data_IF_176388879342
#
_entry.id   IF_176388879342
#
_cell.length_a   1.000
_cell.length_b   1.000
_cell.length_c   1.000
_cell.angle_alpha   90.00
_cell.angle_beta   90.00
_cell.angle_gamma   90.00
#
_symmetry.space_group_name_H-M   'P 1'
#
loop_
_entity.id
_entity.type
_entity.pdbx_description
1 polymer ?
#
# COMPACT_ATOMS: atom_id res chain seq x y z
N UNK A 1 16.65 10.40 -73.04
CA UNK A 1 15.83 11.63 -73.18
C UNK A 1 15.56 12.23 -72.43
N UNK A 2 16.41 13.67 -72.25
CA UNK A 2 16.23 13.97 -70.57
C UNK A 2 14.61 14.83 -70.05
N UNK A 3 14.36 14.84 -69.57
CA UNK A 3 14.23 16.29 -68.56
C UNK A 3 14.05 16.20 -66.66
N UNK A 4 14.95 17.30 -66.19
CA UNK A 4 14.29 17.18 -65.09
C UNK A 4 13.54 18.37 -64.92
N UNK A 5 12.49 18.85 -63.72
CA UNK A 5 12.33 19.42 -63.38
C UNK A 5 11.98 19.67 -61.86
N UNK A 6 12.26 20.99 -60.99
CA UNK A 6 12.99 21.64 -59.73
C UNK A 6 11.88 21.97 -59.32
N UNK A 7 11.75 21.33 -57.93
CA UNK A 7 11.09 22.31 -56.83
C UNK A 7 9.59 23.08 -56.24
N UNK A 8 9.49 22.97 -55.05
CA UNK A 8 8.83 23.48 -53.77
C UNK A 8 8.10 23.65 -53.61
N UNK A 9 7.68 23.27 -52.23
CA UNK A 9 7.27 23.68 -51.11
C UNK A 9 5.65 23.73 -50.90
N UNK A 10 5.23 22.85 -49.97
CA UNK A 10 4.25 23.61 -48.68
C UNK A 10 3.59 22.01 -47.63
N UNK A 11 4.60 22.82 -46.71
CA UNK A 11 3.89 21.78 -45.26
C UNK A 11 2.52 21.92 -44.84
N UNK A 12 1.53 20.61 -44.51
CA UNK A 12 0.47 20.79 -43.86
C UNK A 12 0.53 21.06 -42.92
N UNK A 13 0.24 21.59 -41.87
CA UNK A 13 -0.51 21.44 -40.57
C UNK A 13 -0.88 20.23 -39.87
N UNK A 14 -0.01 19.21 -38.93
CA UNK A 14 -1.22 18.09 -38.06
C UNK A 14 -1.94 19.22 -37.46
N UNK A 15 -3.34 18.58 -38.09
CA UNK A 15 -4.09 18.74 -37.20
C UNK A 15 -4.30 17.94 -36.01
N UNK A 16 -4.39 18.84 -34.70
CA UNK A 16 -4.87 18.09 -33.74
C UNK A 16 -5.76 16.98 -33.38
N UNK A 17 -5.64 16.25 -33.50
CA UNK A 17 -6.94 14.69 -32.66
C UNK A 17 -6.96 14.54 -31.59
N UNK A 18 -7.56 15.41 -30.38
CA UNK A 18 -7.41 14.70 -29.17
C UNK A 18 -8.86 13.95 -28.88
N UNK A 19 -8.70 12.49 -28.36
CA UNK A 19 -9.97 11.50 -28.09
C UNK A 19 -10.43 12.28 -26.92
N UNK A 20 -11.86 12.86 -26.71
CA UNK A 20 -12.37 12.59 -25.47
C UNK A 20 -12.34 11.58 -24.78
N UNK A 21 -12.31 11.27 -23.63
CA UNK A 21 -12.93 10.63 -22.82
C UNK A 21 -14.00 10.84 -21.84
N UNK A 22 -15.17 10.32 -23.03
CA UNK A 22 -16.81 10.35 -22.38
C UNK A 22 -17.38 9.14 -22.95
N UNK A 23 -17.00 8.33 -23.00
CA UNK A 23 -17.67 6.96 -23.99
C UNK A 23 -16.92 5.93 -23.89
N UNK A 24 -17.03 5.18 -22.12
CA UNK A 24 -16.95 4.15 -21.83
C UNK A 24 -17.75 3.71 -20.68
N UNK A 25 -18.58 4.70 -20.06
CA UNK A 25 -19.89 4.87 -19.35
C UNK A 25 -21.18 4.14 -19.64
N UNK A 26 -21.17 4.27 -21.01
CA UNK A 26 -22.90 4.04 -21.46
C UNK A 26 -22.92 2.70 -22.24
N UNK A 27 -22.13 1.84 -22.15
CA UNK A 27 -22.47 0.58 -23.51
C UNK A 27 -22.53 -0.27 -22.36
N UNK A 28 -23.35 -0.77 -21.36
CA UNK A 28 -23.47 -1.66 -20.45
C UNK A 28 -24.75 -1.42 -19.95
N UNK A 29 -26.00 -1.83 -20.92
CA UNK A 29 -27.15 -1.74 -20.77
C UNK A 29 -27.57 -2.73 -22.05
N UNK A 30 -27.72 -4.02 -21.76
CA UNK A 30 -28.55 -4.92 -23.37
C UNK A 30 -28.83 -5.88 -22.22
N UNK A 31 -30.08 -6.16 -22.22
CA UNK A 31 -30.82 -6.85 -21.30
C UNK A 31 -30.82 -8.38 -21.62
N UNK A 32 -30.63 -9.42 -20.05
CA UNK A 32 -30.83 -10.59 -20.51
C UNK A 32 -32.31 -10.80 -19.17
N UNK A 33 -33.19 -11.31 -19.31
CA UNK A 33 -34.19 -11.67 -19.10
C UNK A 33 -34.41 -12.21 -17.12
N UNK A 34 -35.34 -11.79 -16.60
CA UNK A 34 -36.14 -11.97 -15.28
C UNK A 34 -35.79 -13.31 -14.74
N UNK A 35 -35.36 -13.56 -14.17
CA UNK A 35 -35.22 -14.27 -12.93
C UNK A 35 -34.78 -14.02 -11.65
N UNK A 36 -35.72 -13.90 -10.81
CA UNK A 36 -35.57 -13.24 -9.54
C UNK A 36 -34.82 -14.86 -8.62
N UNK A 37 -33.81 -14.22 -7.91
CA UNK A 37 -33.08 -15.19 -7.06
C UNK A 37 -32.94 -13.61 -5.89
N UNK A 38 -33.81 -14.06 -5.06
CA UNK A 38 -33.60 -13.05 -3.59
C UNK A 38 -32.40 -12.78 -3.50
N UNK A 39 -31.60 -11.48 -3.47
CA UNK A 39 -30.36 -11.40 -3.07
C UNK A 39 -30.46 -10.62 -1.69
N UNK A 40 -29.82 -11.25 -1.09
CA UNK A 40 -29.37 -10.60 0.90
C UNK A 40 -29.32 -9.19 0.73
N UNK A 41 -30.02 -8.44 2.19
CA UNK A 41 -30.80 -6.88 2.32
C UNK A 41 -29.13 -6.68 2.36
N UNK A 42 -27.87 -6.98 2.89
CA UNK A 42 -26.15 -6.75 3.25
C UNK A 42 -25.63 -6.20 1.90
N UNK A 43 -25.83 -6.15 0.74
CA UNK A 43 -25.28 -5.89 -0.41
C UNK A 43 -25.56 -4.27 -0.35
N UNK A 44 -26.62 -3.68 -0.70
CA UNK A 44 -27.32 -2.69 -1.26
C UNK A 44 -26.75 -1.45 -0.47
N UNK A 45 -26.61 -1.61 0.84
CA UNK A 45 -26.28 -0.40 1.60
C UNK A 45 -24.27 -0.05 1.07
N UNK A 46 -24.20 -1.45 1.21
CA UNK A 46 -22.21 -1.72 1.04
C UNK A 46 -22.00 -1.26 -0.35
N UNK A 47 -22.78 -0.51 -0.87
CA UNK A 47 -21.95 0.26 -2.79
C UNK A 47 -22.13 1.56 -2.39
N UNK A 48 -23.02 2.06 -1.86
CA UNK A 48 -23.16 3.74 -1.79
C UNK A 48 -22.41 4.46 -1.02
N UNK A 49 -21.65 4.33 0.44
CA UNK A 49 -20.54 5.36 1.20
C UNK A 49 -19.29 4.90 0.23
N UNK A 50 -19.18 4.42 -0.43
CA UNK A 50 -17.32 3.60 -1.00
C UNK A 50 -17.21 4.88 -1.68
N UNK A 51 -18.33 5.38 -2.78
CA UNK A 51 -18.41 6.14 -4.06
C UNK A 51 -17.58 7.55 -3.34
N UNK A 52 -18.16 8.16 -2.39
CA UNK A 52 -17.84 9.34 -1.76
C UNK A 52 -16.81 9.22 -1.37
N UNK A 53 -15.46 8.72 -0.83
CA UNK A 53 -14.26 8.69 -0.64
C UNK A 53 -13.89 8.47 -1.53
N UNK A 54 -13.49 7.95 -3.16
CA UNK A 54 -13.51 7.80 -4.57
C UNK A 54 -13.26 9.04 -5.08
N UNK A 55 -14.13 9.62 -4.63
CA UNK A 55 -14.77 10.99 -5.17
C UNK A 55 -13.47 11.69 -5.01
N UNK A 56 -13.09 12.18 -3.88
CA UNK A 56 -12.24 12.88 -2.68
C UNK A 56 -11.06 12.64 -3.31
N UNK A 57 -10.58 11.66 -3.02
CA UNK A 57 -9.34 10.93 -3.49
C UNK A 57 -9.24 11.20 -5.11
N UNK A 58 -10.22 11.45 -6.23
CA UNK A 58 -10.20 11.77 -7.59
C UNK A 58 -10.41 13.14 -7.65
N UNK A 59 -10.59 14.51 -7.00
CA UNK A 59 -10.57 15.60 -7.29
C UNK A 59 -9.79 16.00 -7.75
N UNK A 60 -10.28 16.74 -9.26
CA UNK A 60 -9.12 17.49 -9.90
C UNK A 60 -9.69 18.98 -9.40
N UNK A 61 -8.36 20.53 -9.22
CA UNK A 61 -8.88 21.24 -9.25
C UNK A 61 -10.24 21.88 -10.07
N UNK A 62 -11.17 22.18 -9.32
CA UNK A 62 -12.45 22.66 -10.57
C UNK A 62 -12.46 23.99 -11.20
N UNK A 63 -11.50 24.91 -11.00
CA UNK A 63 -11.06 25.93 -11.97
C UNK A 63 -9.58 25.37 -12.96
N UNK A 64 -10.37 25.56 -14.44
CA UNK A 64 -8.83 25.32 -15.14
C UNK A 64 -8.01 25.89 -15.15
N UNK A 65 -7.27 26.47 -14.11
CA UNK A 65 -5.99 26.69 -14.35
C UNK A 65 -4.93 25.33 -14.59
N UNK A 66 -3.94 25.63 -15.42
CA UNK A 66 -3.05 24.46 -15.43
C UNK A 66 -2.80 23.84 -13.78
N UNK A 67 -2.53 22.45 -14.02
CA UNK A 67 -2.61 21.99 -12.33
C UNK A 67 -1.05 22.26 -11.38
N UNK A 68 -1.23 23.37 -10.82
CA UNK A 68 0.06 23.11 -10.51
C UNK A 68 0.48 22.46 -9.52
N UNK A 69 1.42 21.45 -10.09
CA UNK A 69 2.11 20.39 -9.59
C UNK A 69 1.92 21.18 -7.84
N UNK A 70 1.47 19.93 -7.05
CA UNK A 70 1.68 20.73 -5.74
C UNK A 70 3.14 20.04 -5.01
N UNK A 71 3.82 20.95 -4.58
CA UNK A 71 5.34 20.70 -4.37
C UNK A 71 4.73 19.58 -2.83
N UNK A 72 4.91 18.56 -2.77
CA UNK A 72 5.10 17.61 -1.87
C UNK A 72 6.54 18.11 -1.10
N UNK A 73 6.18 17.94 0.43
CA UNK A 73 7.23 18.45 1.12
C UNK A 73 7.24 17.20 2.64
N UNK A 74 8.35 17.08 3.13
CA UNK A 74 8.58 16.11 4.45
C UNK A 74 8.14 18.10 5.27
N UNK A 75 7.22 17.11 5.67
CA UNK A 75 6.98 18.57 6.96
C UNK A 75 6.71 17.80 8.66
N UNK A 76 7.53 17.93 9.40
CA UNK A 76 7.51 17.76 10.54
C UNK A 76 6.37 17.75 11.51
N UNK A 77 5.60 16.85 12.16
CA UNK A 77 4.55 16.94 12.99
C UNK A 77 4.61 15.79 14.35
N UNK A 78 4.85 16.29 15.39
CA UNK A 78 5.25 15.58 16.85
C UNK A 78 6.35 14.46 16.77
N UNK A 79 7.41 15.13 15.98
CA UNK A 79 9.01 14.16 15.59
C UNK A 79 8.56 12.95 14.93
N UNK A 80 7.68 13.08 13.63
CA UNK A 80 7.08 12.33 13.04
C UNK A 80 7.36 13.06 11.32
N UNK A 81 7.54 12.76 10.59
CA UNK A 81 7.37 13.11 8.65
C UNK A 81 6.21 13.23 8.53
N UNK A 82 5.55 13.70 7.77
CA UNK A 82 4.23 13.84 6.83
C UNK A 82 4.49 14.60 5.80
N UNK A 83 3.57 14.24 5.01
CA UNK A 83 3.74 14.79 3.10
C UNK A 83 2.97 15.57 3.04
N UNK A 84 3.20 16.96 2.74
CA UNK A 84 2.75 17.58 2.74
C UNK A 84 1.40 17.64 1.53
N UNK A 85 0.02 18.20 1.55
CA UNK A 85 -0.97 17.56 0.38
C UNK A 85 -1.02 16.55 0.36
N UNK A 86 -0.57 15.82 1.15
CA UNK A 86 -1.14 14.53 1.17
C UNK A 86 -1.62 13.74 2.61
N UNK A 87 -1.06 14.29 3.87
CA UNK A 87 -1.60 14.33 5.19
C UNK A 87 -1.77 15.63 5.66
N UNK A 88 -2.84 15.47 6.73
CA UNK A 88 -3.21 16.62 7.28
C UNK A 88 -2.80 16.14 8.92
N UNK A 89 -1.49 17.06 9.83
CA UNK A 89 -1.65 16.88 10.94
C UNK A 89 -2.82 16.63 12.23
N UNK A 90 -3.54 17.70 11.67
CA UNK A 90 -4.96 18.26 12.49
C UNK A 90 -5.86 16.76 12.48
N UNK A 91 -5.76 15.89 11.22
CA UNK A 91 -6.56 14.89 10.97
C UNK A 91 -5.75 14.05 11.84
N UNK A 92 -4.69 13.47 11.60
CA UNK A 92 -3.68 12.72 12.15
C UNK A 92 -4.00 12.56 13.84
N UNK A 93 -3.85 14.03 14.27
CA UNK A 93 -4.04 13.63 15.85
C UNK A 93 -5.52 13.26 16.39
N UNK A 94 -6.65 13.57 15.23
CA UNK A 94 -7.97 12.66 15.69
C UNK A 94 -8.08 11.25 15.42
N UNK A 95 -6.58 10.35 14.85
CA UNK A 95 -6.76 8.85 14.96
C UNK A 95 -7.17 8.28 16.39
N UNK A 96 -6.12 9.05 17.65
CA UNK A 96 -5.91 8.72 18.23
C UNK A 96 -7.54 8.52 19.26
N UNK A 97 -8.45 9.24 18.59
CA UNK A 97 -9.86 9.38 19.37
C UNK A 97 -10.75 8.09 18.63
N UNK A 98 -10.37 7.83 17.82
CA UNK A 98 -11.33 6.93 17.39
C UNK A 98 -11.96 5.62 18.12
N UNK A 99 -13.38 5.80 17.83
CA UNK A 99 -13.78 4.01 18.95
C UNK A 99 -13.41 2.74 18.25
N UNK A 100 -13.01 2.19 18.92
CA UNK A 100 -12.34 1.14 17.86
C UNK A 100 -13.60 -0.32 18.38
N UNK A 101 -14.16 -1.17 17.69
CA UNK A 101 -14.78 -2.14 17.46
C UNK A 101 -13.99 -3.55 17.71
N UNK A 102 -14.14 -4.54 18.75
CA UNK A 102 -13.39 -5.86 18.45
C UNK A 102 -13.16 -6.27 17.52
N UNK A 103 -13.90 -6.24 16.18
CA UNK A 103 -14.18 -7.01 15.21
C UNK A 103 -13.02 -5.87 14.02
N UNK A 104 -12.51 -5.18 14.55
CA UNK A 104 -11.28 -3.86 13.10
C UNK A 104 -9.86 -4.40 13.28
N UNK A 105 -9.85 -4.88 12.22
CA UNK A 105 -8.59 -4.90 11.89
C UNK A 105 -7.68 -3.80 11.59
N UNK A 106 -6.09 -4.30 11.94
CA UNK A 106 -5.34 -2.89 11.59
C UNK A 106 -4.06 -3.28 11.16
N UNK A 107 -3.56 -3.32 9.86
CA UNK A 107 -2.11 -3.42 9.26
C UNK A 107 -1.03 -2.34 9.44
N UNK A 108 -0.46 -2.99 9.71
CA UNK A 108 1.01 -2.10 10.23
C UNK A 108 1.83 -2.40 9.62
N UNK A 109 2.68 -1.52 8.96
CA UNK A 109 3.93 -1.50 8.26
C UNK A 109 4.98 -0.59 8.22
N UNK A 110 5.82 -0.74 8.41
CA UNK A 110 7.02 0.67 7.83
C UNK A 110 6.48 0.79 6.15
N UNK A 111 7.06 1.46 5.51
CA UNK A 111 6.50 1.68 4.07
C UNK A 111 7.63 1.48 3.29
N UNK A 112 7.18 0.39 2.31
CA UNK A 112 7.56 -1.06 1.45
C UNK A 112 8.25 -2.59 2.05
N UNK A 113 7.35 -2.38 3.45
CA UNK A 113 7.45 -3.77 3.96
C UNK A 113 6.50 -4.72 3.12
N UNK A 114 5.70 -4.67 2.83
CA UNK A 114 4.60 -5.51 1.86
C UNK A 114 2.81 -5.54 1.87
N UNK A 115 2.98 -4.04 2.45
CA UNK A 115 1.62 -3.63 2.78
C UNK A 115 0.12 -3.92 1.81
N UNK A 116 0.16 -3.31 1.00
CA UNK A 116 -0.32 -4.26 -0.64
C UNK A 116 -0.64 -5.79 -0.80
N UNK A 117 0.32 -6.22 -0.33
CA UNK A 117 0.49 -7.60 -0.39
C UNK A 117 -0.78 -8.45 0.95
N UNK A 118 -0.31 -7.95 1.89
CA UNK A 118 -1.14 -7.90 2.95
C UNK A 118 -2.77 -7.55 3.14
N UNK A 119 -2.92 -6.27 2.35
CA UNK A 119 -3.74 -5.84 1.82
C UNK A 119 -4.73 -7.15 1.34
N UNK A 120 -3.60 -7.42 -0.20
CA UNK A 120 -4.71 -8.51 -0.93
C UNK A 120 -4.81 -9.87 0.13
N UNK A 121 -4.04 -9.70 0.68
CA UNK A 121 -4.53 -11.19 1.48
C UNK A 121 -5.27 -11.31 2.19
N UNK A 122 -5.71 -10.41 3.07
CA UNK A 122 -6.64 -10.21 3.81
C UNK A 122 -8.21 -10.09 3.48
N UNK A 123 -7.86 -9.24 2.36
CA UNK A 123 -9.52 -8.64 1.34
C UNK A 123 -9.92 -10.36 0.98
N UNK A 124 -8.85 -10.82 0.49
CA UNK A 124 -9.33 -12.25 0.23
C UNK A 124 -9.99 -13.33 1.38
N UNK A 125 -8.79 -12.98 2.07
CA UNK A 125 -9.79 -14.00 3.64
C UNK A 125 -11.39 -13.59 3.89
N UNK A 126 -11.33 -12.07 4.06
CA UNK A 126 -12.55 -11.34 4.55
C UNK A 126 -14.02 -12.07 3.40
N UNK A 127 -13.56 -11.93 2.02
CA UNK A 127 -14.57 -12.68 1.36
C UNK A 127 -14.39 -14.03 0.91
N UNK A 128 -13.99 -14.86 1.43
CA UNK A 128 -13.62 -16.24 1.80
C UNK A 128 -13.03 -16.45 0.60
N UNK A 129 -11.91 -16.28 -0.16
CA UNK A 129 -11.41 -16.64 -1.51
C UNK A 129 -12.54 -15.99 -2.88
N UNK A 130 -13.58 -15.62 -2.93
CA UNK A 130 -14.41 -15.27 -3.86
C UNK A 130 -13.43 -14.32 -4.71
N UNK A 131 -13.09 -14.15 -5.58
CA UNK A 131 -12.68 -13.13 -6.49
C UNK A 131 -13.10 -12.45 -7.05
N UNK A 132 -14.07 -12.74 -7.27
CA UNK A 132 -15.24 -11.84 -7.92
C UNK A 132 -15.85 -10.38 -7.26
N UNK A 133 -15.90 -10.88 -5.75
CA UNK A 133 -16.21 -9.85 -5.10
C UNK A 133 -15.19 -8.54 -4.37
N UNK A 134 -13.87 -8.95 -5.07
CA UNK A 134 -12.77 -7.93 -5.11
C UNK A 134 -12.42 -7.28 -6.54
N UNK A 135 -12.97 -8.09 -7.87
CA UNK A 135 -13.14 -7.30 -9.34
C UNK A 135 -13.21 -5.43 -9.31
N UNK A 136 -14.24 -5.17 -8.65
CA UNK A 136 -15.10 -3.68 -8.49
C UNK A 136 -14.38 -2.91 -8.13
N UNK A 137 -13.31 -3.42 -7.13
CA UNK A 137 -12.69 -1.93 -6.05
C UNK A 137 -10.77 -2.41 -5.31
N UNK A 138 -10.34 -1.23 -6.00
CA UNK A 138 -8.92 -1.68 -5.75
C UNK A 138 -8.79 -1.43 -3.89
N UNK A 139 -7.41 -2.46 -4.21
CA UNK A 139 -7.09 -2.63 -2.45
C UNK A 139 -7.11 -1.41 -1.61
N UNK A 140 -6.88 -0.51 -2.06
CA UNK A 140 -6.71 1.00 -1.11
C UNK A 140 -8.04 1.54 -1.04
N UNK A 141 -9.04 1.35 -1.74
CA UNK A 141 -10.45 1.10 -1.10
C UNK A 141 -11.28 0.52 -0.07
N UNK A 142 -10.94 -0.92 -0.55
CA UNK A 142 -11.22 -2.14 0.51
C UNK A 142 -10.71 -1.97 2.04
N UNK A 143 -9.61 -1.40 2.22
CA UNK A 143 -8.50 -1.35 3.23
C UNK A 143 -8.07 -0.32 3.38
N UNK A 144 -8.22 1.11 3.76
CA UNK A 144 -7.97 2.50 3.45
C UNK A 144 -6.72 2.83 4.42
N UNK A 145 -6.08 3.73 3.86
CA UNK A 145 -4.94 4.26 5.05
C UNK A 145 -5.70 4.99 5.83
N UNK A 146 -4.84 4.86 7.45
CA UNK A 146 -5.57 6.03 8.46
C UNK A 146 -5.40 7.33 8.47
N UNK A 147 -3.95 7.55 7.94
CA UNK A 147 -3.64 8.91 7.54
C UNK A 147 -4.31 9.96 6.39
N UNK A 148 -4.87 9.28 5.26
CA UNK A 148 -5.65 9.47 4.27
C UNK A 148 -6.86 9.65 4.80
N UNK A 149 -7.68 8.93 5.35
CA UNK A 149 -8.91 9.06 5.47
C UNK A 149 -9.71 8.89 6.93
N UNK A 150 -9.94 9.97 7.94
CA UNK A 150 -10.39 10.70 8.99
C UNK A 150 -11.53 10.57 9.25
N UNK A 151 -11.66 9.72 10.14
CA UNK A 151 -13.58 10.15 11.38
C UNK A 151 -14.79 9.66 10.97
N UNK A 152 -15.36 10.34 10.25
CA UNK A 152 -16.65 9.91 9.70
C UNK A 152 -16.77 9.13 9.49
N UNK A 153 -15.92 8.45 8.13
CA UNK A 153 -15.85 7.02 6.87
C UNK A 153 -15.75 6.05 7.79
N UNK A 154 -14.88 6.59 8.70
CA UNK A 154 -14.39 4.42 9.95
C UNK A 154 -15.35 4.70 10.67
N UNK A 155 -15.87 5.83 11.22
CA UNK A 155 -17.37 5.65 12.20
C UNK A 155 -18.56 4.92 11.79
N UNK A 156 -18.24 4.98 10.31
CA UNK A 156 -20.00 4.81 9.66
C UNK A 156 -19.81 3.36 8.89
N UNK A 157 -18.63 2.88 8.76
CA UNK A 157 -18.13 1.93 7.96
C UNK A 157 -18.71 0.76 8.91
N UNK A 158 -19.67 -0.36 8.04
CA UNK A 158 -19.70 -1.67 8.76
C UNK A 158 -18.80 -2.33 9.09
N UNK A 159 -19.12 -3.53 9.97
CA UNK A 159 -17.62 -4.27 10.65
C UNK A 159 -17.58 -5.62 9.73
N UNK A 160 -16.68 -6.00 9.57
CA UNK A 160 -14.97 -5.72 10.13
C UNK A 160 -14.88 -4.65 9.37
N UNK A 161 -14.10 -3.43 9.86
CA UNK A 161 -13.38 -1.99 9.61
C UNK A 161 -11.99 -2.51 9.24
N UNK A 162 -11.42 -2.73 8.36
CA UNK A 162 -10.36 -2.65 7.81
C UNK A 162 -9.50 -1.59 7.69
N UNK A 163 -8.32 -1.47 8.09
CA UNK A 163 -7.20 -0.32 7.72
C UNK A 163 -5.71 -0.77 7.54
N UNK A 164 -5.55 -0.15 7.00
CA UNK A 164 -3.44 0.21 7.17
C UNK A 164 -3.30 1.36 7.44
N UNK A 165 -1.59 1.52 7.81
CA UNK A 165 -0.93 2.52 8.23
C UNK A 165 0.29 2.10 8.26
N UNK A 166 1.51 3.30 8.03
CA UNK A 166 2.71 3.55 8.35
C UNK A 166 3.02 4.56 9.24
N UNK A 167 1.93 4.97 10.00
CA UNK A 167 2.10 5.41 11.34
C UNK A 167 3.01 4.91 12.52
N UNK A 168 3.74 6.21 13.02
CA UNK A 168 4.27 5.47 14.04
C UNK A 168 3.53 5.12 15.38
N UNK A 169 3.62 4.32 16.27
CA UNK A 169 2.69 3.24 17.29
C UNK A 169 2.45 4.71 18.33
N UNK A 170 2.58 6.07 18.41
CA UNK A 170 2.41 7.32 19.16
C UNK A 170 1.14 7.74 18.78
N UNK A 171 0.67 7.58 17.50
CA UNK A 171 -0.40 8.27 16.79
C UNK A 171 -1.90 7.40 16.75
N UNK A 172 -1.14 5.98 17.20
CA UNK A 172 -2.67 4.91 16.80
C UNK A 172 -3.62 4.80 17.96
N UNK A 173 -5.07 4.60 17.52
CA UNK A 173 -6.42 4.89 17.92
C UNK A 173 -6.22 4.43 19.62
N UNK A 174 -6.12 5.01 20.62
CA UNK A 174 -5.82 4.28 22.08
C UNK A 174 -6.76 3.33 22.35
N UNK A 175 -8.10 3.19 22.28
CA UNK A 175 -8.55 1.62 22.18
C UNK A 175 -7.65 0.61 21.89
N UNK A 176 -7.14 0.19 20.68
CA UNK A 176 -5.83 -0.53 20.57
C UNK A 176 -5.03 -0.98 21.72
N UNK A 177 -4.54 0.50 22.34
CA UNK A 177 -3.90 -0.01 23.62
C UNK A 177 -4.68 -0.63 24.94
N UNK A 178 -5.99 -0.85 24.67
CA UNK A 178 -6.99 -1.64 25.48
C UNK A 178 -7.06 -3.31 25.08
N UNK A 179 -6.53 -3.91 24.19
CA UNK A 179 -6.92 -5.05 22.97
C UNK A 179 -7.91 -4.48 22.68
N UNK A 180 -8.76 -3.96 22.05
CA UNK A 180 -9.61 -3.72 20.55
C UNK A 180 -9.26 -3.53 19.69
N UNK A 181 -10.02 -4.46 18.65
CA UNK A 181 -9.78 -4.67 17.73
C UNK A 181 -8.33 -6.11 17.24
N UNK A 182 -7.85 -6.06 16.41
CA UNK A 182 -6.66 -6.83 15.98
C UNK A 182 -5.75 -6.13 15.20
N UNK A 183 -4.30 -6.45 15.51
CA UNK A 183 -3.52 -5.10 15.04
C UNK A 183 -2.30 -6.52 14.16
N UNK A 184 -1.97 -6.57 13.06
CA UNK A 184 -1.32 -6.68 12.00
C UNK A 184 -0.48 -6.16 11.87
N UNK A 185 0.85 -6.49 12.16
CA UNK A 185 2.28 -5.85 11.88
C UNK A 185 3.59 -6.47 11.01
N UNK A 186 3.71 -6.11 9.67
CA UNK A 186 4.99 -6.55 8.66
C UNK A 186 5.66 -6.03 9.48
N UNK A 187 6.66 -6.72 9.26
CA UNK A 187 8.15 -6.69 9.42
C UNK A 187 8.57 -7.20 8.29
N UNK A 188 9.96 -6.33 7.14
CA UNK A 188 10.74 -7.06 6.13
C UNK A 188 11.96 -6.40 6.44
N UNK A 189 13.26 -7.44 6.10
CA UNK A 189 14.82 -6.87 6.03
C UNK A 189 14.98 -5.61 5.50
N UNK A 190 15.33 -4.42 6.58
CA UNK A 190 15.48 -3.18 6.36
C UNK A 190 16.07 -3.04 4.86
N UNK A 191 17.43 -3.57 4.80
CA UNK A 191 18.42 -3.32 3.67
C UNK A 191 17.04 -3.64 2.48
N UNK A 192 16.55 -4.26 2.00
CA UNK A 192 15.45 -4.40 0.80
C UNK A 192 14.46 -3.35 1.64
N UNK A 193 14.15 -3.12 2.19
CA UNK A 193 12.87 -2.08 2.27
C UNK A 193 13.49 -0.73 1.36
N UNK A 194 15.21 -0.35 2.28
CA UNK A 194 15.35 0.59 1.41
C UNK A 194 15.76 1.15 -0.28
N UNK A 195 16.01 -0.35 -0.81
CA UNK A 195 16.37 -0.47 -2.32
C UNK A 195 14.76 -0.47 -2.66
N UNK A 196 13.54 -0.96 -2.08
CA UNK A 196 12.42 -1.04 -2.74
C UNK A 196 11.90 1.09 -2.17
N UNK A 197 12.40 1.37 -1.73
CA UNK A 197 11.98 2.65 -0.69
C UNK A 197 12.69 3.68 -2.07
N UNK A 198 13.71 3.38 -2.00
CA UNK A 198 14.67 4.45 -3.06
C UNK A 198 14.02 4.40 -4.95
N UNK A 199 13.37 2.91 -4.81
CA UNK A 199 12.78 2.69 -6.48
C UNK A 199 11.27 3.76 -6.24
N UNK A 200 10.70 3.74 -5.11
CA UNK A 200 9.30 4.28 -4.72
C UNK A 200 9.25 5.51 -4.90
N UNK A 201 10.51 6.35 -4.27
CA UNK A 201 10.64 7.63 -4.37
C UNK A 201 10.89 8.17 -5.88
N UNK A 202 11.02 7.71 -6.55
CA UNK A 202 11.19 7.94 -8.43
C UNK A 202 10.14 7.54 -9.13
N UNK A 203 9.41 6.61 -8.24
CA UNK A 203 8.13 6.22 -9.34
C UNK A 203 6.70 6.98 -8.29
N UNK A 204 6.89 7.33 -7.16
CA UNK A 204 5.88 8.34 -6.33
C UNK A 204 6.52 9.91 -6.72
N UNK A 205 5.34 10.80 -7.20
CA UNK A 205 5.03 11.84 -7.32
C UNK A 205 4.92 13.03 -6.11
N UNK A 206 4.63 12.75 -5.20
CA UNK A 206 4.45 12.85 -3.96
C UNK A 206 5.63 12.81 -3.32
N UNK A 207 6.67 12.16 -3.41
CA UNK A 207 7.83 11.93 -3.14
C UNK A 207 9.01 13.19 -3.90
N UNK A 208 10.30 13.57 -3.06
CA UNK A 208 11.28 13.93 -3.99
C UNK A 208 12.00 13.09 -4.33
N UNK A 209 12.17 12.82 -5.44
CA UNK A 209 13.32 11.74 -6.31
C UNK A 209 14.85 12.06 -5.74
N UNK A 210 14.96 11.05 -5.15
CA UNK A 210 16.94 10.86 -4.92
C UNK A 210 17.29 10.93 -6.25
N UNK A 211 18.63 11.72 -6.06
CA UNK A 211 19.61 11.75 -6.64
C UNK A 211 19.96 10.51 -7.40
N UNK A 212 20.99 9.73 -6.31
CA UNK A 212 21.33 8.27 -6.48
C UNK A 212 20.93 7.48 -5.29
N UNK A 213 21.22 6.42 -5.37
CA UNK A 213 21.13 5.15 -4.31
C UNK A 213 22.02 5.74 -2.94
N UNK A 214 23.40 6.29 -2.96
CA UNK A 214 23.78 6.99 -2.01
C UNK A 214 23.02 8.06 -1.32
N UNK A 215 23.20 8.67 -2.17
CA UNK A 215 22.05 9.94 -1.26
C UNK A 215 20.76 9.37 -0.38
N UNK A 216 20.37 8.75 -0.93
CA UNK A 216 19.04 7.96 -0.25
C UNK A 216 19.13 7.47 0.81
N UNK A 217 20.56 6.32 0.78
CA UNK A 217 20.63 5.52 1.90
C UNK A 217 21.18 6.38 3.09
N UNK A 218 21.85 7.69 2.77
CA UNK A 218 22.30 8.60 4.21
C UNK A 218 20.99 8.94 4.74
N UNK A 219 19.72 9.62 3.70
CA UNK A 219 18.77 9.99 4.10
C UNK A 219 17.67 8.88 4.67
N UNK A 220 17.80 7.54 4.28
CA UNK A 220 17.27 6.74 5.22
C UNK A 220 17.52 6.34 6.43
N UNK A 221 18.99 6.41 6.58
CA UNK A 221 19.66 6.27 7.93
C UNK A 221 19.46 7.02 8.90
N UNK A 222 19.41 8.46 8.39
CA UNK A 222 19.02 9.98 8.88
C UNK A 222 17.76 9.88 9.51
N UNK A 223 16.58 8.86 8.86
CA UNK A 223 15.23 8.89 9.13
C UNK A 223 14.84 9.88 8.85
N UNK A 224 14.96 10.62 7.43
CA UNK A 224 14.62 11.90 6.72
C UNK A 224 14.03 11.21 5.29
N UNK A 225 12.96 10.43 6.09
CA UNK A 225 11.66 9.70 4.81
C UNK A 225 10.56 9.89 5.41
N UNK A 226 9.69 9.61 5.02
CA UNK A 226 7.99 9.41 5.49
C UNK A 226 8.20 7.98 6.27
N UNK A 227 7.70 8.22 7.08
CA UNK A 227 8.17 6.67 8.15
C UNK A 227 9.02 7.18 9.16
N UNK A 228 9.90 8.18 9.29
CA UNK A 228 11.20 8.30 9.84
C UNK A 228 12.30 7.50 9.78
N UNK A 229 12.81 6.89 11.21
CA UNK A 229 13.94 5.40 11.07
C UNK A 229 12.85 4.72 11.14
N UNK A 230 13.60 3.32 10.51
CA UNK A 230 12.80 2.34 10.62
C UNK A 230 13.47 1.33 12.00
N UNK A 231 14.44 1.67 12.42
CA UNK A 231 15.01 1.19 13.82
C UNK A 231 13.31 1.33 14.94
N UNK A 232 13.57 2.77 15.14
CA UNK A 232 12.26 3.39 15.79
C UNK A 232 10.85 2.95 15.82
N UNK A 233 10.58 2.80 14.14
CA UNK A 233 9.30 2.27 14.24
C UNK A 233 9.19 0.91 14.55
N UNK A 234 9.82 -0.20 14.09
CA UNK A 234 9.65 -1.62 14.83
C UNK A 234 9.97 -1.66 16.24
N UNK A 235 10.87 -0.97 16.70
CA UNK A 235 11.04 -0.86 18.18
C UNK A 235 10.33 -0.37 18.95
N UNK A 236 9.12 0.52 18.62
CA UNK A 236 8.36 0.92 19.25
C UNK A 236 7.03 0.39 19.27
N UNK A 237 6.84 -0.30 17.84
CA UNK A 237 5.75 -1.10 17.75
C UNK A 237 5.90 -2.68 18.51
N UNK A 238 7.01 -2.99 18.58
CA UNK A 238 7.70 -4.47 18.82
C UNK A 238 7.27 -4.29 20.34
N UNK A 239 8.09 -3.23 20.82
CA UNK A 239 7.91 -3.41 22.30
C UNK A 239 6.46 -3.30 23.29
N UNK A 240 5.32 -2.68 22.58
CA UNK A 240 4.37 -2.37 23.01
C UNK A 240 3.26 -3.47 22.77
N UNK A 241 3.86 -4.17 21.94
CA UNK A 241 3.05 -5.51 21.10
C UNK A 241 1.86 -6.12 22.38
N UNK A 242 1.96 -6.84 23.77
CA UNK A 242 1.31 -7.41 24.87
C UNK A 242 0.38 -6.32 25.06
N UNK A 243 0.38 -5.02 25.05
CA UNK A 243 -0.97 -4.46 25.11
C UNK A 243 -2.27 -4.22 24.23
N UNK A 244 -1.88 -5.27 22.76
CA UNK A 244 -2.85 -5.27 21.74
C UNK A 244 -3.04 -6.61 22.27
N UNK A 245 -4.15 -6.89 20.93
CA UNK A 245 -4.10 -8.18 20.18
C UNK A 245 -3.12 -8.48 19.27
N UNK A 246 -2.08 -8.60 18.98
CA UNK A 246 -1.09 -8.18 18.00
C UNK A 246 -0.64 -9.80 17.38
N UNK A 247 -0.38 -9.49 15.72
CA UNK A 247 0.25 -11.02 15.26
C UNK A 247 1.40 -9.83 14.81
N UNK A 248 2.45 -10.61 14.76
CA UNK A 248 3.76 -10.18 13.92
C UNK A 248 4.05 -11.37 13.17
N UNK A 249 3.90 -10.80 11.79
CA UNK A 249 4.69 -12.00 10.74
C UNK A 249 5.63 -11.34 9.50
N UNK A 250 6.38 -11.50 9.14
CA UNK A 250 7.65 -10.86 8.32
C UNK A 250 7.36 -11.22 6.44
N UNK A 251 7.79 -10.34 5.86
CA UNK A 251 7.39 -10.03 4.00
C UNK A 251 8.33 -11.55 4.08
N UNK A 252 9.10 -12.07 4.58
CA UNK A 252 10.00 -13.41 4.28
C UNK A 252 9.01 -14.51 4.63
N UNK A 253 8.49 -14.30 6.04
CA UNK A 253 7.56 -15.71 5.83
C UNK A 253 6.85 -15.85 5.24
N UNK A 254 5.74 -14.73 4.23
CA UNK A 254 5.01 -14.69 3.09
C UNK A 254 5.64 -14.93 1.82
N UNK A 255 7.08 -15.19 2.06
CA UNK A 255 7.70 -15.38 0.93
C UNK A 255 7.93 -17.00 0.89
N UNK A 256 8.59 -17.56 1.95
CA UNK A 256 9.04 -18.60 2.11
C UNK A 256 7.64 -19.57 2.27
N UNK A 257 6.48 -19.48 2.85
CA UNK A 257 5.37 -20.36 2.81
C UNK A 257 4.34 -19.23 2.91
N UNK A 258 4.15 -18.75 2.15
CA UNK A 258 2.09 -17.69 1.79
C UNK A 258 0.95 -18.98 2.26
N UNK A 259 0.80 -20.26 2.30
CA UNK A 259 0.03 -21.03 2.47
C UNK A 259 0.14 -21.17 4.23
N UNK A 260 0.89 -21.29 4.69
CA UNK A 260 1.44 -21.52 5.79
C UNK A 260 1.08 -19.58 6.61
N UNK A 261 1.49 -18.92 6.17
CA UNK A 261 1.46 -17.55 6.55
C UNK A 261 0.00 -17.24 6.29
N UNK A 262 -0.73 -17.46 5.47
CA UNK A 262 -2.30 -17.65 5.41
C UNK A 262 -3.46 -18.17 6.64
N UNK A 263 -2.87 -19.18 6.89
CA UNK A 263 -3.03 -20.02 7.99
C UNK A 263 -3.17 -19.53 9.49
N UNK A 264 -1.63 -18.99 9.73
CA UNK A 264 -1.18 -17.93 10.50
C UNK A 264 -2.10 -16.99 11.04
N UNK A 265 -2.52 -15.97 10.05
CA UNK A 265 -3.86 -15.18 9.91
C UNK A 265 -4.88 -15.37 9.52
N UNK A 266 -5.62 -16.15 9.55
CA UNK A 266 -6.27 -17.07 9.35
C UNK A 266 -7.03 -17.09 10.84
N UNK A 267 -5.89 -17.91 12.21
CA UNK A 267 -6.23 -18.43 13.20
C UNK A 267 -6.13 -17.34 14.09
N UNK A 268 -5.33 -15.94 13.79
CA UNK A 268 -5.74 -14.95 14.95
C UNK A 268 -6.65 -14.35 13.97
N UNK A 269 -7.20 -14.12 12.92
CA UNK A 269 -7.75 -12.91 13.11
C UNK A 269 -9.68 -14.23 13.11
N UNK A 270 -9.52 -15.10 13.27
CA UNK A 270 -10.85 -16.29 13.83
C UNK A 270 -11.16 -16.36 12.35
N UNK A 271 -10.60 -16.82 11.53
CA UNK A 271 -11.31 -16.99 10.06
C UNK A 271 -11.34 -18.54 9.68
N UNK A 272 -12.35 -19.08 9.78
CA UNK A 272 -12.12 -20.45 8.95
C UNK A 272 -12.83 -20.80 7.74
N UNK A 273 -11.67 -21.03 6.81
CA UNK A 273 -11.31 -20.93 5.12
C UNK A 273 -11.45 -22.55 4.96
N UNK A 274 -12.14 -23.00 4.45
CA UNK A 274 -12.37 -24.39 3.88
C UNK A 274 -11.05 -24.45 2.58
N UNK A 275 -10.36 -25.76 2.63
CA UNK A 275 -9.29 -26.20 1.68
C UNK A 275 -9.00 -24.82 0.67
N UNK A 276 -10.27 -25.14 -0.17
CA UNK A 276 -10.57 -24.89 -1.38
C UNK A 276 -10.80 -23.14 -1.75
N UNK A 277 -11.13 -22.72 -0.20
CA UNK A 277 -11.39 -21.06 -0.12
C UNK A 277 -10.10 -20.34 0.45
N UNK A 278 -8.96 -21.03 1.17
CA UNK A 278 -7.60 -20.99 0.85
C UNK A 278 -6.75 -21.13 -0.01
N UNK A 279 -7.04 -21.66 -0.68
CA UNK A 279 -5.97 -21.79 -1.98
C UNK A 279 -6.31 -21.20 -2.92
N UNK A 280 -7.40 -20.66 -3.12
CA UNK A 280 -8.13 -18.99 -3.92
C UNK A 280 -7.55 -17.95 -3.38
N UNK A 281 -7.30 -18.15 -2.03
CA UNK A 281 -6.54 -16.40 -1.26
C UNK A 281 -5.13 -16.99 -1.87
N UNK A 282 -4.78 -18.13 -1.30
CA UNK A 282 -2.74 -18.33 -2.15
C UNK A 282 -2.82 -17.84 -3.45
N UNK A 283 -3.45 -18.32 -4.25
CA UNK A 283 -3.30 -18.23 -5.93
C UNK A 283 -3.66 -16.64 -6.04
N UNK A 284 -4.58 -15.98 -6.04
CA UNK A 284 -4.57 -14.76 -5.91
C UNK A 284 -4.08 -13.99 -5.41
N UNK A 285 -2.79 -14.13 -4.11
CA UNK A 285 -2.04 -12.91 -3.50
C UNK A 285 -0.89 -13.60 -4.07
N UNK A 286 -0.40 -14.37 -5.19
CA UNK A 286 0.98 -14.74 -5.43
C UNK A 286 1.25 -13.20 -6.36
N UNK A 287 2.61 -12.85 -5.97
CA UNK A 287 3.37 -11.86 -7.09
C UNK A 287 2.83 -11.38 -8.13
N UNK A 288 3.23 -12.89 -9.05
CA UNK A 288 2.45 -12.63 -10.61
C UNK A 288 1.42 -12.54 -10.51
N UNK A 289 0.09 -12.98 -9.72
CA UNK A 289 -1.31 -12.86 -9.97
C UNK A 289 -1.73 -11.15 -9.50
N UNK A 290 -1.12 -11.05 -8.34
CA UNK A 290 -1.30 -9.64 -7.87
C UNK A 290 -0.79 -8.64 -9.15
N UNK A 291 0.40 -8.67 -9.75
CA UNK A 291 0.58 -8.02 -10.78
C UNK A 291 0.17 -7.76 -11.82
N UNK A 292 -0.83 -8.90 -12.33
CA UNK A 292 -1.77 -8.96 -13.46
C UNK A 292 -2.98 -8.03 -12.81
N UNK A 293 -3.55 -8.39 -11.79
CA UNK A 293 -4.75 -7.32 -11.35
C UNK A 293 -4.69 -5.98 -11.00
N UNK A 294 -5.50 -5.22 -11.84
CA UNK A 294 -5.64 -3.90 -12.23
C UNK A 294 -6.05 -3.27 -10.56
N UNK A 295 -6.78 -4.18 -9.68
CA UNK A 295 -7.54 -3.76 -8.07
C UNK A 295 -6.22 -4.02 -7.51
N UNK A 296 -5.38 -4.61 -7.63
CA UNK A 296 -4.21 -4.55 -6.76
C UNK A 296 -3.21 -4.28 -7.04
N UNK A 297 -2.79 -4.30 -7.93
CA UNK A 297 -1.45 -3.78 -8.37
C UNK A 297 -1.27 -2.37 -8.23
N UNK A 298 -2.18 -1.71 -8.12
CA UNK A 298 -2.12 0.12 -8.24
C UNK A 298 -1.43 0.69 -9.30
N UNK A 299 -1.68 -0.03 -10.28
CA UNK A 299 -1.62 1.10 -12.05
C UNK A 299 -2.19 1.72 -12.04
N UNK A 300 -3.95 1.55 -11.50
CA UNK A 300 -5.32 2.54 -11.59
C UNK A 300 -5.31 3.31 -10.32
N UNK A 301 -4.14 3.84 -9.85
CA UNK A 301 -4.12 5.01 -8.97
C UNK A 301 -4.02 5.96 -10.15
N UNK A 302 -4.35 7.04 -9.60
CA UNK A 302 -4.04 8.36 -10.27
C UNK A 302 -3.04 9.46 -9.75
N UNK A 303 -2.80 10.68 -10.54
CA UNK A 303 -1.75 11.14 -10.33
C UNK A 303 -0.50 11.36 -9.60
N UNK A 304 -1.06 10.73 -8.54
CA UNK A 304 0.53 10.55 -7.56
C UNK A 304 2.00 9.61 -7.93
N UNK A 305 1.42 8.50 -8.82
CA UNK A 305 2.42 7.91 -9.72
C UNK A 305 2.97 7.95 -10.97
N UNK A 306 4.49 7.69 -11.39
CA UNK A 306 4.93 8.18 -12.56
C UNK A 306 4.67 6.73 -13.36
N UNK A 307 3.94 6.72 -13.59
CA UNK A 307 3.52 5.03 -14.32
C UNK A 307 4.67 4.93 -15.86
N UNK A 308 5.56 5.95 -16.30
CA UNK A 308 7.01 5.84 -17.11
C UNK A 308 7.95 5.50 -16.82
N UNK A 309 8.28 5.75 -15.20
CA UNK A 309 9.30 5.41 -14.32
C UNK A 309 9.31 4.07 -13.55
N UNK A 310 8.67 3.56 -14.14
CA UNK A 310 8.06 2.17 -13.80
C UNK A 310 6.75 1.34 -13.18
N UNK A 311 7.14 0.57 -12.43
CA UNK A 311 5.79 -0.23 -11.69
C UNK A 311 5.84 -0.23 -9.95
N UNK A 312 4.50 0.04 -9.04
CA UNK A 312 4.59 -0.50 -7.84
C UNK A 312 5.35 -1.51 -7.30
N UNK A 313 4.77 -2.64 -8.21
CA UNK A 313 4.81 -4.20 -8.04
C UNK A 313 6.45 -4.63 -9.01
N UNK A 314 7.22 -4.26 -8.57
CA UNK A 314 8.84 -3.94 -9.43
C UNK A 314 9.31 -5.34 -9.26
N UNK A 315 9.44 -5.94 -8.06
CA UNK A 315 10.60 -7.42 -8.04
C UNK A 315 10.18 -8.53 -6.91
N UNK A 316 9.53 -7.78 -5.84
CA UNK A 316 8.48 -9.29 -5.14
C UNK A 316 9.32 -9.97 -4.44
N UNK A 317 10.47 -9.84 -4.17
CA UNK A 317 12.10 -10.89 -3.57
C UNK A 317 12.30 -10.65 -2.48
N UNK A 318 13.01 -11.26 -1.80
CA UNK A 318 14.22 -11.06 -0.76
C UNK A 318 15.61 -11.39 -1.18
N UNK A 319 16.37 -10.27 -0.86
CA UNK A 319 17.90 -10.09 -1.22
C UNK A 319 17.93 -9.22 -2.34
N UNK A 320 17.47 -8.24 -2.78
CA UNK A 320 17.73 -7.71 -3.77
C UNK A 320 18.57 -6.08 -3.21
N UNK A 321 18.95 -6.15 -2.01
CA UNK A 321 19.65 -5.33 -1.44
C UNK A 321 20.96 -5.42 -1.90
N UNK A 322 21.63 -6.77 -2.10
CA UNK A 322 22.67 -7.67 -3.11
C UNK A 322 23.23 -6.29 -4.06
N UNK A 323 22.36 -6.24 -4.54
CA UNK A 323 22.66 -5.56 -6.40
C UNK A 323 22.39 -3.79 -6.20
N UNK A 324 22.51 -3.28 -4.86
CA UNK A 324 22.69 -1.97 -4.66
C UNK A 324 23.47 -1.71 -3.24
N UNK A 325 23.98 -2.16 -2.24
CA UNK A 325 24.49 -1.99 -0.98
C UNK A 325 26.25 -2.10 -1.72
N UNK A 326 27.22 -1.26 -0.99
CA UNK A 326 28.50 -0.97 -1.40
C UNK A 326 29.21 -2.13 0.02
N UNK A 327 30.09 -2.67 -0.58
CA UNK A 327 30.21 -3.40 1.12
C UNK A 327 30.53 -2.56 2.71
N UNK A 328 30.92 -0.99 2.22
CA UNK A 328 30.99 0.02 3.17
C UNK A 328 29.44 0.41 3.36
N UNK A 329 28.71 0.49 2.82
CA UNK A 329 27.00 1.17 3.19
C UNK A 329 26.83 -0.30 4.21
N UNK A 330 27.06 -1.66 3.60
CA UNK A 330 26.44 -2.91 4.39
C UNK A 330 26.78 -2.71 5.92
N UNK A 331 28.67 -2.99 5.84
CA UNK A 331 28.85 -2.54 7.21
C UNK A 331 28.65 -1.63 8.33
N UNK A 332 28.62 -0.39 7.50
CA UNK A 332 27.66 0.50 8.45
C UNK A 332 26.28 0.59 8.94
N UNK A 333 25.74 -0.10 7.85
CA UNK A 333 24.20 -0.79 8.09
C UNK A 333 24.44 -1.79 9.44
N UNK A 334 24.73 -2.57 9.17
CA UNK A 334 25.00 -3.89 10.10
C UNK A 334 25.14 -3.42 11.49
N UNK A 335 26.78 -2.67 11.75
CA UNK A 335 26.79 -1.85 12.61
C UNK A 335 25.71 -0.87 13.37
N UNK A 336 25.01 -0.35 12.77
CA UNK A 336 24.09 0.49 13.55
C UNK A 336 22.40 -0.29 13.43
N UNK A 337 22.37 -2.01 12.76
CA UNK A 337 21.67 -2.99 13.11
C UNK A 337 21.56 -3.19 14.70
N UNK A 338 23.11 -3.94 14.88
CA UNK A 338 23.73 -4.17 15.60
C UNK A 338 23.59 -3.71 16.89
N UNK A 339 23.46 -2.32 16.73
CA UNK A 339 23.42 -1.26 17.93
C UNK A 339 21.52 -0.96 18.52
N UNK A 340 21.47 -1.04 17.31
CA UNK A 340 19.66 -0.59 17.56
C UNK A 340 19.05 -1.34 18.19
N UNK A 341 19.24 -2.58 17.58
CA UNK A 341 18.08 -4.27 17.45
C UNK A 341 18.68 -5.34 19.04
N UNK A 342 19.87 -4.97 19.51
CA UNK A 342 20.18 -6.12 20.46
C UNK A 342 19.06 -6.38 21.52
N UNK A 343 18.42 -5.78 21.54
CA UNK A 343 17.23 -5.68 22.48
C UNK A 343 16.40 -6.58 22.52
N UNK A 344 16.05 -6.87 21.07
CA UNK A 344 14.63 -7.12 20.43
C UNK A 344 14.75 -8.38 20.18
N UNK A 345 13.99 -9.24 20.55
CA UNK A 345 14.28 -10.73 20.27
C UNK A 345 13.66 -11.03 18.62
N UNK A 346 13.97 -10.55 18.13
CA UNK A 346 13.73 -10.41 16.48
C UNK A 346 14.74 -10.90 15.34
N UNK A 347 14.59 -12.10 14.99
CA UNK A 347 15.32 -12.11 14.02
C UNK A 347 14.57 -12.24 12.77
N UNK A 348 15.91 -11.90 11.37
CA UNK A 348 15.54 -11.60 10.04
C UNK A 348 16.27 -12.48 9.23
N UNK A 349 15.04 -12.78 8.16
CA UNK A 349 15.72 -13.25 6.97
C UNK A 349 16.36 -12.53 6.25
N UNK A 350 17.71 -12.59 5.86
CA UNK A 350 18.78 -11.28 4.71
C UNK A 350 18.58 -11.61 3.20
N UNK A 351 18.19 -13.12 3.53
CA UNK A 351 18.55 -13.67 1.89
C UNK A 351 17.83 -14.88 1.93
N UNK A 352 17.39 -15.16 0.55
CA UNK A 352 16.16 -16.41 0.51
C UNK A 352 16.80 -17.52 0.55
N UNK A 353 18.50 -17.91 0.59
CA UNK A 353 19.03 -19.08 1.13
C UNK A 353 18.65 -19.11 3.01
N UNK A 354 18.80 -18.21 3.38
CA UNK A 354 19.25 -18.40 5.01
C UNK A 354 17.36 -18.92 5.60
N UNK A 355 16.30 -19.15 4.28
CA UNK A 355 15.18 -19.97 4.50
C UNK A 355 15.44 -20.87 4.65
N UNK A 356 16.40 -21.68 3.95
CA UNK A 356 16.78 -23.05 3.66
C UNK A 356 17.54 -24.10 4.65
N UNK A 357 17.49 -23.85 6.48
CA UNK A 357 17.68 -24.76 7.19
C UNK A 357 16.68 -24.53 8.36
#
# INVERSE_FOLDING_TARGET
>A
MCCQVQNRGSTPQVQQVAPRIEHFLESFNFEVGFCERKRSPHSSAYHSWRRTAWRAMMADPVDGSAPKTPEYKLVPHRDFYLISGIHSPEEIDQIQKWEIRDTDIFIITYPKSGTIWLQQIVSMIEVRGNVTATLDQLNAIRIPWMEMNVGEEFANAPSPRLRVTHLHYKFIPLGLKQKRGKVIYVARNPKDIMVSYFHFHIYANMLETPKDFNSFFERFMEGKVFGNCWFEHIKAWYSHRQEMNFLYITYEDLIQDLSAAVDRICVFLERDLTAQEKENVVKHSTFQNMRKNPTANYQAMPSHFNHDKGHFMRKGMVGDWKNYFTVAQNERFDQAFQEKMRDLPLTFVWEINDIST
#
